data_IF_277211383234
#
_entry.id   IF_277211383234
#
_cell.length_a   1.000
_cell.length_b   1.000
_cell.length_c   1.000
_cell.angle_alpha   90.00
_cell.angle_beta   90.00
_cell.angle_gamma   90.00
#
_symmetry.space_group_name_H-M   'P 1'
#
loop_
_entity.id
_entity.type
_entity.pdbx_description
1 polymer ?
#
# COMPACT_ATOMS: atom_id res chain seq x y z
N UNK A 1 -13.29 -12.96 -48.18
CA UNK A 1 -11.77 -12.51 -47.62
C UNK A 1 -12.53 -12.24 -45.82
N UNK A 2 -13.21 -10.53 -46.26
CA UNK A 2 -13.35 -10.04 -44.70
C UNK A 2 -14.92 -10.56 -44.02
N UNK A 3 -15.61 -11.57 -44.46
CA UNK A 3 -16.23 -11.90 -44.06
C UNK A 3 -16.16 -13.03 -43.08
N UNK A 4 -15.15 -13.92 -43.37
CA UNK A 4 -14.38 -14.59 -42.48
C UNK A 4 -13.64 -14.19 -41.11
N UNK A 5 -13.01 -13.28 -41.75
CA UNK A 5 -11.85 -12.56 -40.88
C UNK A 5 -12.67 -11.88 -39.45
N UNK A 6 -13.98 -11.40 -39.93
CA UNK A 6 -14.87 -10.36 -39.07
C UNK A 6 -15.55 -11.56 -38.37
N UNK A 7 -16.24 -13.03 -38.48
CA UNK A 7 -16.70 -14.18 -38.06
C UNK A 7 -15.73 -14.60 -36.81
N UNK A 8 -14.58 -14.59 -36.89
CA UNK A 8 -13.39 -15.57 -36.22
C UNK A 8 -12.62 -14.20 -35.36
N UNK A 9 -13.00 -12.97 -35.52
CA UNK A 9 -12.64 -11.96 -34.48
C UNK A 9 -13.77 -11.83 -33.45
N UNK A 10 -14.91 -11.74 -33.94
CA UNK A 10 -16.21 -12.18 -33.20
C UNK A 10 -16.36 -13.05 -32.27
N UNK A 11 -15.93 -13.98 -32.70
CA UNK A 11 -15.65 -15.46 -31.63
C UNK A 11 -14.92 -15.35 -30.89
N UNK A 12 -13.68 -15.04 -31.02
CA UNK A 12 -11.91 -14.34 -30.36
C UNK A 12 -12.47 -13.85 -29.40
N UNK A 13 -13.48 -12.73 -29.66
CA UNK A 13 -13.96 -11.31 -28.41
C UNK A 13 -14.78 -12.06 -27.60
N UNK A 14 -15.41 -12.40 -28.29
CA UNK A 14 -16.74 -13.46 -27.13
C UNK A 14 -16.12 -14.31 -26.46
N UNK A 15 -15.53 -15.24 -26.58
CA UNK A 15 -14.08 -16.22 -26.21
C UNK A 15 -13.38 -15.39 -24.80
N UNK A 16 -13.02 -15.00 -25.10
CA UNK A 16 -12.54 -13.76 -24.69
C UNK A 16 -13.18 -13.13 -23.21
N UNK A 17 -14.06 -12.47 -23.42
CA UNK A 17 -15.27 -12.39 -22.50
C UNK A 17 -15.80 -12.90 -21.73
N UNK A 18 -15.97 -14.06 -22.63
CA UNK A 18 -16.31 -15.42 -21.32
C UNK A 18 -15.03 -16.17 -20.74
N UNK A 19 -14.08 -16.32 -21.19
CA UNK A 19 -12.93 -16.25 -19.95
C UNK A 19 -12.64 -15.54 -18.97
N UNK A 20 -12.34 -14.29 -19.57
CA UNK A 20 -12.52 -12.60 -18.34
C UNK A 20 -13.73 -13.11 -17.28
N UNK A 21 -14.77 -12.97 -17.73
CA UNK A 21 -16.33 -13.23 -16.80
C UNK A 21 -16.08 -14.49 -15.57
N UNK A 22 -15.69 -15.52 -16.16
CA UNK A 22 -15.29 -16.81 -15.76
C UNK A 22 -14.44 -16.00 -14.65
N UNK A 23 -13.17 -16.03 -15.12
CA UNK A 23 -11.73 -15.68 -14.23
C UNK A 23 -12.30 -14.56 -12.99
N UNK A 24 -13.42 -13.71 -13.60
CA UNK A 24 -13.63 -12.49 -12.73
C UNK A 24 -14.67 -13.45 -11.34
N UNK A 25 -15.43 -14.04 -11.98
CA UNK A 25 -16.28 -14.54 -10.70
C UNK A 25 -15.76 -15.85 -9.89
N UNK A 26 -14.44 -16.71 -10.37
CA UNK A 26 -13.27 -17.12 -9.61
C UNK A 26 -13.28 -16.41 -9.06
N UNK A 27 -12.30 -15.44 -9.30
CA UNK A 27 -11.41 -14.24 -8.37
C UNK A 27 -12.19 -13.75 -7.11
N UNK A 28 -13.70 -13.29 -7.07
CA UNK A 28 -14.44 -13.06 -6.41
C UNK A 28 -14.93 -14.26 -5.49
N UNK A 29 -15.10 -15.17 -6.18
CA UNK A 29 -15.11 -16.70 -4.88
C UNK A 29 -14.39 -16.93 -4.20
N UNK A 30 -12.98 -16.59 -5.13
CA UNK A 30 -11.62 -17.24 -3.91
C UNK A 30 -11.58 -15.83 -3.00
N UNK A 31 -11.61 -14.53 -3.46
CA UNK A 31 -11.98 -13.68 -2.18
C UNK A 31 -12.88 -13.55 -1.18
N UNK A 32 -13.97 -13.49 -1.42
CA UNK A 32 -15.13 -13.41 -0.83
C UNK A 32 -15.30 -15.17 0.25
N UNK A 33 -14.87 -16.36 -0.33
CA UNK A 33 -14.29 -17.66 0.60
C UNK A 33 -14.16 -17.42 1.69
N UNK A 34 -12.40 -16.52 1.65
CA UNK A 34 -11.58 -16.35 2.28
C UNK A 34 -12.13 -15.58 3.29
N UNK A 35 -12.83 -14.36 3.45
CA UNK A 35 -13.56 -14.04 4.34
C UNK A 35 -14.88 -14.50 5.43
N UNK A 36 -15.73 -15.14 4.15
CA UNK A 36 -15.93 -15.64 4.75
C UNK A 36 -16.17 -17.05 5.60
N UNK A 37 -14.55 -17.31 5.67
CA UNK A 37 -13.71 -18.17 6.39
C UNK A 37 -13.79 -17.78 7.69
N UNK A 38 -13.32 -16.71 7.68
CA UNK A 38 -12.49 -15.58 9.05
C UNK A 38 -13.92 -15.35 9.62
N UNK A 39 -14.96 -14.77 8.86
CA UNK A 39 -16.06 -14.89 9.52
C UNK A 39 -16.78 -15.58 10.43
N UNK A 40 -16.83 -16.88 9.63
CA UNK A 40 -17.69 -18.32 10.76
C UNK A 40 -16.80 -18.58 11.95
N UNK A 41 -14.90 -17.99 11.81
CA UNK A 41 -14.23 -18.26 12.71
C UNK A 41 -14.60 -17.03 14.17
N UNK A 42 -15.10 -16.40 13.73
CA UNK A 42 -15.73 -15.11 14.60
C UNK A 42 -14.42 -13.68 14.57
N UNK A 43 -12.90 -14.15 13.66
CA UNK A 43 -11.93 -13.36 13.82
C UNK A 43 -12.94 -11.79 13.39
N UNK A 44 -11.97 -10.54 13.92
CA UNK A 44 -12.43 -9.15 14.39
C UNK A 44 -12.53 -8.80 12.64
N UNK A 45 -13.69 -8.12 11.79
CA UNK A 45 -14.05 -7.13 10.78
C UNK A 45 -14.82 -6.30 11.23
N UNK A 46 -14.94 -5.36 10.39
CA UNK A 46 -16.22 -4.32 10.48
C UNK A 46 -17.33 -5.06 9.22
N UNK A 47 -18.80 -4.94 9.25
CA UNK A 47 -19.94 -5.44 8.38
C UNK A 47 -19.53 -5.27 6.99
N UNK A 48 -19.23 -7.34 6.58
CA UNK A 48 -18.70 -7.53 5.48
C UNK A 48 -20.08 -7.32 4.52
N UNK A 49 -19.96 -6.67 3.02
CA UNK A 49 -20.86 -7.18 2.03
C UNK A 49 -20.78 -7.99 1.28
N UNK A 50 -21.32 -9.33 0.83
CA UNK A 50 -21.34 -10.36 0.20
C UNK A 50 -20.54 -10.04 -0.89
N UNK A 51 -21.13 -9.01 -1.73
CA UNK A 51 -20.31 -8.71 -3.38
C UNK A 51 -19.50 -7.50 -3.25
N UNK A 52 -19.21 -6.92 -2.40
CA UNK A 52 -18.67 -5.56 -2.69
C UNK A 52 -17.44 -5.78 -1.38
N UNK A 53 -17.37 -6.82 -0.71
CA UNK A 53 -16.42 -6.69 0.71
C UNK A 53 -16.65 -5.43 1.58
N UNK A 54 -15.62 -4.90 1.87
CA UNK A 54 -15.64 -3.67 2.67
C UNK A 54 -15.43 -2.48 1.46
N UNK A 55 -15.60 -2.40 0.54
CA UNK A 55 -15.77 -1.37 -0.01
C UNK A 55 -16.73 -0.09 0.02
N UNK A 56 -17.47 -0.66 0.46
CA UNK A 56 -19.01 0.64 0.98
C UNK A 56 -18.90 0.83 1.83
N UNK A 57 -18.47 0.63 2.78
CA UNK A 57 -17.43 1.28 3.97
C UNK A 57 -16.25 2.08 3.64
N UNK A 58 -15.76 1.32 3.03
CA UNK A 58 -14.53 2.18 2.87
C UNK A 58 -14.71 3.46 1.63
N UNK A 59 -15.45 3.59 0.90
CA UNK A 59 -16.42 4.60 -0.04
C UNK A 59 -16.86 5.68 0.97
N UNK A 60 -17.80 5.29 2.25
CA UNK A 60 -18.05 5.96 3.11
C UNK A 60 -17.04 7.31 3.98
N UNK A 61 -16.00 6.03 4.31
CA UNK A 61 -14.89 6.87 4.90
C UNK A 61 -14.39 7.93 4.51
N UNK A 62 -13.57 7.76 3.18
CA UNK A 62 -13.76 8.63 2.18
C UNK A 62 -13.85 9.57 1.65
N UNK A 63 -15.37 9.62 1.52
CA UNK A 63 -16.14 10.69 1.69
C UNK A 63 -16.01 11.69 2.70
N UNK A 64 -15.82 10.97 3.71
CA UNK A 64 -15.95 12.24 4.78
C UNK A 64 -14.54 12.50 5.23
N UNK A 65 -13.34 12.15 4.59
CA UNK A 65 -12.12 12.48 4.66
C UNK A 65 -11.95 13.83 3.79
N UNK A 66 -11.21 15.01 4.19
CA UNK A 66 -10.57 15.83 3.31
C UNK A 66 -10.33 15.53 2.02
N UNK A 67 -10.13 16.01 0.69
CA UNK A 67 -9.72 15.52 -0.64
C UNK A 67 -8.30 15.93 -0.45
N UNK A 68 -7.41 16.12 0.41
CA UNK A 68 -6.34 15.83 0.26
C UNK A 68 -5.26 15.32 1.19
N UNK A 69 -5.86 14.46 2.05
CA UNK A 69 -5.68 13.17 2.82
C UNK A 69 -5.12 12.03 2.31
N UNK A 70 -4.09 11.90 2.51
CA UNK A 70 -3.32 9.83 1.99
C UNK A 70 -4.75 9.15 2.99
N UNK A 71 -5.76 8.22 1.88
CA UNK A 71 -6.51 7.16 2.48
C UNK A 71 -5.71 6.05 3.38
N UNK A 72 -4.71 5.91 3.40
CA UNK A 72 -3.90 4.89 4.31
C UNK A 72 -3.59 5.40 5.22
N UNK A 73 -3.57 7.12 6.04
CA UNK A 73 -2.75 7.69 6.81
C UNK A 73 -4.20 8.07 7.82
N UNK A 74 -5.26 7.72 7.37
CA UNK A 74 -6.89 7.79 8.31
C UNK A 74 -7.50 6.70 8.41
N UNK A 75 -7.79 5.43 7.13
CA UNK A 75 -8.85 4.88 6.93
C UNK A 75 -8.81 3.84 8.60
N UNK A 76 -7.72 3.09 8.92
CA UNK A 76 -8.10 2.27 10.12
C UNK A 76 -8.33 3.20 11.28
N UNK A 77 -7.95 4.41 11.40
CA UNK A 77 -8.85 4.82 12.61
C UNK A 77 -10.17 5.51 12.05
N UNK A 78 -10.54 6.00 11.50
CA UNK A 78 -11.63 6.15 10.99
C UNK A 78 -13.07 4.93 11.11
N UNK A 79 -12.58 3.55 10.08
CA UNK A 79 -13.13 2.43 10.77
C UNK A 79 -13.18 2.03 11.94
N UNK A 80 -12.03 2.67 12.81
CA UNK A 80 -12.08 1.92 14.55
C UNK A 80 -13.16 3.33 15.42
N UNK A 81 -12.99 4.52 14.91
CA UNK A 81 -14.16 5.40 15.47
C UNK A 81 -15.48 4.84 14.74
N UNK A 82 -15.80 4.27 13.70
CA UNK A 82 -16.82 3.89 13.53
C UNK A 82 -17.82 2.30 14.03
N UNK A 83 -16.49 1.47 14.50
CA UNK A 83 -16.61 0.40 15.18
C UNK A 83 -16.03 0.06 16.33
N UNK A 84 -16.20 0.79 17.50
CA UNK A 84 -15.12 1.29 18.60
C UNK A 84 -14.46 -0.47 19.19
N UNK A 85 -15.63 -1.90 19.12
CA UNK A 85 -14.94 -2.97 19.34
C UNK A 85 -14.03 -3.69 18.52
N UNK A 86 -13.38 -2.89 17.38
CA UNK A 86 -12.27 -3.21 16.65
C UNK A 86 -11.13 -2.20 16.87
N UNK A 87 -11.19 -2.27 18.45
CA UNK A 87 -9.50 -1.42 18.74
C UNK A 87 -8.22 -2.01 18.32
N UNK A 88 -7.90 -3.13 18.41
CA UNK A 88 -7.38 -3.85 18.65
C UNK A 88 -6.36 -4.17 17.14
N UNK A 89 -7.22 -5.07 16.28
CA UNK A 89 -6.69 -5.61 14.67
C UNK A 89 -7.92 -6.22 14.14
N UNK A 90 -8.15 -5.89 12.75
CA UNK A 90 -9.59 -6.02 12.44
C UNK A 90 -9.44 -6.67 10.69
N UNK A 91 -9.77 -7.39 9.97
CA UNK A 91 -9.72 -7.77 8.76
C UNK A 91 -10.04 -6.78 8.04
N UNK A 92 -9.78 -6.58 6.66
CA UNK A 92 -10.30 -5.49 5.27
C UNK A 92 -10.08 -5.63 4.57
N UNK A 93 -11.14 -6.07 3.82
CA UNK A 93 -11.33 -6.56 2.01
C UNK A 93 -11.43 -5.31 1.51
N UNK A 94 -10.68 -4.98 0.37
CA UNK A 94 -10.61 -4.02 -0.17
C UNK A 94 -10.68 -4.84 -2.01
N UNK A 95 -10.84 -5.93 -2.33
CA UNK A 95 -10.53 -6.61 -3.41
C UNK A 95 -12.12 -5.81 -4.45
N UNK A 96 -11.51 -5.73 -5.56
CA UNK A 96 -10.32 -5.89 -6.54
C UNK A 96 -9.34 -5.05 -6.16
N UNK A 97 -9.14 -3.74 -5.35
CA UNK A 97 -7.86 -2.95 -5.60
C UNK A 97 -6.68 -3.85 -4.93
N UNK A 98 -6.27 -4.19 -3.49
CA UNK A 98 -5.67 -4.72 -2.93
C UNK A 98 -6.42 -6.23 -2.34
N UNK A 99 -5.01 -6.97 -1.80
CA UNK A 99 -5.30 -8.08 -1.52
C UNK A 99 -5.79 -8.11 0.06
N UNK A 100 -6.23 -9.17 0.80
CA UNK A 100 -7.20 -9.33 1.99
C UNK A 100 -5.88 -9.01 3.10
N UNK A 101 -6.42 -7.58 3.99
CA UNK A 101 -5.29 -7.31 5.06
C UNK A 101 -6.27 -7.34 6.03
N UNK A 102 -4.71 -7.34 7.26
CA UNK A 102 -5.39 -7.53 8.59
C UNK A 102 -4.41 -6.29 9.35
N UNK A 103 -5.25 -5.12 9.58
CA UNK A 103 -4.94 -3.76 10.28
C UNK A 103 -4.96 -4.08 11.36
N UNK A 104 -3.79 -3.82 12.11
CA UNK A 104 -3.24 -3.93 13.53
C UNK A 104 -2.99 -2.65 13.57
N UNK A 105 -3.73 -2.36 14.73
CA UNK A 105 -3.91 -0.96 15.50
C UNK A 105 -3.36 -0.85 16.73
N UNK A 106 -3.21 -1.98 18.08
CA UNK A 106 -2.31 -2.07 18.43
C UNK A 106 -0.89 -1.34 18.71
N UNK A 107 -0.70 -1.15 19.97
CA UNK A 107 1.12 -1.10 19.51
C UNK A 107 1.46 -1.96 20.01
N UNK A 108 1.16 -3.55 21.13
CA UNK A 108 1.39 -4.72 21.26
C UNK A 108 1.48 -5.56 20.00
N UNK A 109 0.55 -5.55 19.01
CA UNK A 109 0.16 -6.40 18.01
C UNK A 109 1.58 -5.78 17.22
N UNK A 110 1.28 -4.51 16.73
CA UNK A 110 2.85 -4.08 16.20
C UNK A 110 3.69 -4.47 16.33
N UNK A 111 4.31 -3.94 17.67
CA UNK A 111 5.38 -4.82 18.46
C UNK A 111 5.16 -5.82 17.86
N UNK A 112 4.49 -7.16 18.24
CA UNK A 112 4.81 -8.45 17.91
C UNK A 112 5.25 -8.87 16.35
N UNK A 113 4.60 -8.16 15.46
CA UNK A 113 4.70 -8.83 13.98
C UNK A 113 5.94 -7.74 13.34
N UNK A 114 6.43 -7.02 14.28
CA UNK A 114 7.82 -5.97 13.82
C UNK A 114 8.92 -6.58 14.50
N UNK A 115 9.03 -6.67 15.69
CA UNK A 115 9.79 -6.88 16.47
C UNK A 115 9.72 -8.01 16.67
N UNK A 116 9.23 -9.15 17.06
CA UNK A 116 8.61 -10.22 18.04
C UNK A 116 9.13 -11.30 16.95
N UNK A 117 8.01 -11.53 15.90
CA UNK A 117 8.63 -12.09 14.66
C UNK A 117 8.41 -11.10 13.48
N UNK A 118 9.33 -10.89 12.98
CA UNK A 118 10.06 -9.63 11.93
C UNK A 118 8.69 -11.12 11.06
N UNK A 119 7.83 -10.23 10.89
CA UNK A 119 7.08 -10.93 9.11
C UNK A 119 7.81 -10.19 8.14
N UNK A 120 8.11 -11.33 7.04
CA UNK A 120 8.08 -10.23 5.78
C UNK A 120 7.46 -9.87 5.07
N UNK A 121 8.31 -8.55 4.34
CA UNK A 121 7.46 -7.37 3.79
C UNK A 121 6.47 -8.00 2.85
N UNK A 122 5.59 -7.51 2.63
CA UNK A 122 4.47 -8.04 1.55
C UNK A 122 5.14 -7.78 -0.05
N UNK A 123 5.43 -8.74 -0.95
CA UNK A 123 5.89 -8.83 -2.03
C UNK A 123 5.80 -7.81 -3.19
N UNK A 124 4.37 -7.71 -3.30
CA UNK A 124 4.28 -6.06 -4.54
C UNK A 124 4.94 -5.19 -4.25
N UNK A 125 5.07 -4.72 -2.05
CA UNK A 125 6.43 -3.86 -2.17
C UNK A 125 7.60 -4.06 -3.00
N UNK A 126 8.27 -4.75 -3.29
CA UNK A 126 9.54 -5.48 -3.79
C UNK A 126 9.35 -5.28 -5.01
N UNK A 127 8.20 -5.55 -5.65
CA UNK A 127 7.78 -5.32 -7.15
C UNK A 127 7.10 -3.73 -7.72
N UNK A 128 6.76 -2.93 -6.59
CA UNK A 128 6.97 -1.89 -6.91
C UNK A 128 8.21 -1.41 -6.95
N UNK A 129 8.71 -0.94 -6.07
CA UNK A 129 10.55 -0.32 -5.72
C UNK A 129 11.29 -0.82 -6.89
N UNK A 130 11.28 -1.80 -7.54
CA UNK A 130 12.71 -3.02 -8.63
C UNK A 130 13.23 -1.59 -9.50
N UNK A 131 11.45 -1.38 -10.28
CA UNK A 131 11.76 -0.55 -11.31
C UNK A 131 12.75 0.87 -10.75
N UNK A 132 12.59 0.94 -9.60
CA UNK A 132 13.64 2.71 -9.06
C UNK A 132 14.40 1.93 -8.46
N UNK A 133 15.17 1.33 -7.90
CA UNK A 133 16.51 0.86 -7.30
C UNK A 133 16.93 -0.18 -7.45
N UNK A 134 16.21 -1.14 -8.60
CA UNK A 134 17.02 -2.21 -8.80
C UNK A 134 16.81 -3.67 -7.79
N UNK A 135 16.13 -3.22 -6.64
CA UNK A 135 15.68 -4.23 -5.93
C UNK A 135 17.06 -4.19 -4.72
N UNK A 136 17.91 -3.25 -4.76
CA UNK A 136 18.94 -3.54 -3.91
C UNK A 136 19.06 -1.76 -2.78
N UNK A 137 18.08 -1.70 -2.06
CA UNK A 137 17.79 -1.00 -1.16
C UNK A 137 17.24 -1.82 0.06
N UNK A 138 17.22 -0.73 1.24
CA UNK A 138 16.98 -1.11 2.50
C UNK A 138 15.69 -1.31 2.70
N UNK A 139 15.26 -1.03 1.75
CA UNK A 139 13.44 -0.89 1.85
C UNK A 139 12.96 -2.47 1.16
N UNK A 140 13.87 -3.11 -0.03
CA UNK A 140 13.37 -4.32 -0.24
C UNK A 140 14.40 -5.59 -0.09
N UNK A 141 15.03 -5.15 0.58
CA UNK A 141 16.34 -6.45 1.32
C UNK A 141 15.63 -6.79 2.43
N UNK A 142 15.65 -8.18 2.65
CA UNK A 142 15.48 -9.27 3.90
C UNK A 142 16.58 -9.88 4.42
N UNK A 143 16.23 -10.12 6.15
CA UNK A 143 16.96 -10.74 6.54
C UNK A 143 18.61 -10.37 6.67
N UNK A 144 19.83 -11.48 6.57
CA UNK A 144 20.96 -10.79 6.63
C UNK A 144 21.48 -10.17 5.72
N UNK A 145 20.85 -9.85 4.24
CA UNK A 145 21.01 -9.42 3.11
C UNK A 145 20.86 -7.49 3.91
N UNK A 146 19.71 -7.54 4.36
CA UNK A 146 19.43 -5.96 4.72
C UNK A 146 19.85 -6.02 5.98
N UNK A 147 20.33 -6.44 6.73
CA UNK A 147 21.20 -6.72 8.14
C UNK A 147 22.85 -6.16 8.02
N UNK A 148 23.38 -6.61 6.65
CA UNK A 148 24.62 -6.26 6.38
C UNK A 148 24.71 -4.75 6.04
N UNK A 149 23.81 -4.50 5.03
CA UNK A 149 23.51 -3.56 4.48
C UNK A 149 22.99 -2.16 5.66
N UNK A 150 22.37 -2.53 6.35
CA UNK A 150 21.37 -1.44 6.90
C UNK A 150 22.92 -1.38 8.33
N UNK A 151 23.77 -2.51 9.06
CA UNK A 151 25.00 -2.29 9.56
C UNK A 151 25.84 -1.22 8.71
N UNK A 152 26.28 -1.32 7.79
CA UNK A 152 26.95 0.02 6.91
C UNK A 152 26.90 1.17 6.23
N UNK A 153 25.21 1.76 6.66
CA UNK A 153 24.66 2.54 6.71
C UNK A 153 24.38 3.29 7.64
N UNK A 154 24.17 2.57 8.52
CA UNK A 154 24.08 3.44 9.94
C UNK A 154 24.84 4.19 10.59
N UNK A 155 26.12 3.94 10.75
CA UNK A 155 26.96 4.84 11.19
C UNK A 155 26.51 6.19 10.60
N UNK A 156 26.23 6.46 9.18
CA UNK A 156 25.94 7.43 8.62
C UNK A 156 25.13 8.54 9.28
N UNK A 157 24.36 7.72 10.36
CA UNK A 157 22.79 8.40 11.05
C UNK A 157 22.99 8.63 12.36
N UNK A 158 24.83 8.04 12.90
CA UNK A 158 24.99 8.48 14.52
C UNK A 158 24.59 10.35 14.52
N UNK A 159 24.24 10.56 16.13
CA UNK A 159 23.91 12.12 16.35
C UNK A 159 25.34 12.63 15.82
N UNK A 160 26.56 12.64 16.32
CA UNK A 160 27.69 13.33 15.68
C UNK A 160 28.08 13.82 13.82
N UNK A 161 27.73 12.60 13.34
CA UNK A 161 27.59 12.97 12.04
C UNK A 161 26.49 13.50 11.15
N UNK A 162 25.79 13.45 11.89
CA UNK A 162 24.11 13.92 11.42
C UNK A 162 24.40 15.86 11.90
N UNK A 163 25.12 15.93 13.09
CA UNK A 163 25.21 17.19 13.71
C UNK A 163 25.98 18.08 13.03
N UNK A 164 27.23 16.93 12.43
CA UNK A 164 28.56 17.47 11.24
C UNK A 164 27.77 18.28 10.19
N UNK A 165 26.71 17.35 9.87
CA UNK A 165 26.12 17.43 8.07
C UNK A 165 25.25 19.30 8.21
N UNK A 166 24.82 19.65 9.81
CA UNK A 166 23.84 20.80 10.00
C UNK A 166 24.02 21.78 9.09
N UNK A 167 25.51 22.49 9.51
CA UNK A 167 25.71 23.66 8.48
C UNK A 167 25.42 23.67 7.43
N UNK A 168 25.66 22.75 7.07
CA UNK A 168 25.37 22.69 5.21
C UNK A 168 24.17 22.74 4.33
N UNK A 169 23.62 21.60 5.46
CA UNK A 169 22.16 21.79 5.50
C UNK A 169 21.43 23.11 5.60
N UNK A 170 21.57 23.65 6.08
CA UNK A 170 20.92 25.19 6.74
C UNK A 170 21.50 26.06 5.73
N UNK A 171 22.97 26.31 5.24
CA UNK A 171 23.45 26.63 3.64
C UNK A 171 22.48 26.85 2.81
N UNK A 172 22.19 24.94 2.38
CA UNK A 172 20.90 24.69 1.68
C UNK A 172 20.10 24.85 1.50
N UNK A 173 19.40 25.14 2.30
CA UNK A 173 18.19 25.30 2.94
C UNK A 173 17.99 27.15 2.74
N UNK A 174 18.82 27.90 3.18
CA UNK A 174 19.44 29.42 2.82
C UNK A 174 19.05 30.09 1.39
N UNK A 175 18.99 28.80 0.22
CA UNK A 175 18.97 29.01 -0.83
C UNK A 175 17.69 29.30 -1.27
N UNK A 176 16.34 28.05 -0.57
CA UNK A 176 15.34 28.04 -0.74
C UNK A 176 14.43 29.61 0.19
N UNK A 177 15.46 29.48 0.99
CA UNK A 177 14.49 30.85 1.96
C UNK A 177 14.73 32.22 1.27
N UNK A 178 15.49 32.18 1.10
CA UNK A 178 15.61 33.25 0.05
C UNK A 178 15.56 33.60 -1.04
N UNK A 179 13.79 34.50 -1.61
CA UNK A 179 13.31 34.55 -2.91
C UNK A 179 14.08 34.96 -3.54
N UNK A 180 14.27 34.40 -4.34
CA UNK A 180 15.06 34.27 -6.00
C UNK A 180 14.69 35.94 -5.68
N UNK A 181 15.69 36.51 -5.70
CA UNK A 181 15.69 38.28 -6.36
C UNK A 181 15.98 37.53 -7.34
N UNK A 182 15.49 38.25 -8.67
CA UNK A 182 15.33 37.70 -10.17
C UNK A 182 16.41 37.84 -10.40
N UNK A 183 17.04 36.19 -10.96
CA UNK A 183 18.15 36.34 -11.92
C UNK A 183 17.61 36.71 -13.46
N UNK A 184 17.51 38.04 -13.56
CA UNK A 184 17.01 38.66 -14.95
C UNK A 184 18.14 37.84 -16.22
N UNK A 185 17.25 36.61 -16.91
CA UNK A 185 17.94 36.40 -18.12
C UNK A 185 18.57 37.74 -18.91
N UNK A 186 19.72 37.60 -19.36
CA UNK A 186 19.98 38.51 -20.18
C UNK A 186 19.40 38.33 -21.45
N UNK A 187 18.43 39.49 -21.43
CA UNK A 187 18.06 39.08 -23.20
C UNK A 187 19.26 39.10 -24.13
N UNK A 188 19.68 38.28 -25.20
CA UNK A 188 20.24 38.37 -26.09
C UNK A 188 19.18 38.14 -27.32
#
# INVERSE_FOLDING_TARGET
MNTIVSSVALKALTAACLLAALYSIYSLHRARSFFRSLQRQGLPMPPHDSVWGHLKLIGKVLKDLPPDIMPSAALAHEIRLRCPHLDQSFYLDQWPFFKPMLVVLSPDGARQVTQGQSLPKEPGQREFLKPLTGGYDLDTMEGEEWKFWHNIFSPGFRVANVAALVPSLVEMAGIFCNPCVGVEEPVF
#
